data_IF_125272713846
#
_entry.id   IF_125272713846
#
_cell.length_a   1.000
_cell.length_b   1.000
_cell.length_c   1.000
_cell.angle_alpha   90.00
_cell.angle_beta   90.00
_cell.angle_gamma   90.00
#
_symmetry.space_group_name_H-M   'P 1'
#
loop_
_entity.id
_entity.type
_entity.pdbx_description
1 polymer ?
#
# COMPACT_ATOMS: atom_id res chain seq x y z
N UNK A 1 -26.81 -25.75 -15.19
CA UNK A 1 -25.60 -25.72 -15.75
C UNK A 1 -25.23 -24.60 -16.86
N UNK A 2 -25.84 -24.53 -17.96
CA UNK A 2 -25.53 -23.21 -18.51
C UNK A 2 -25.72 -21.86 -18.35
N UNK A 3 -26.31 -21.41 -17.72
CA UNK A 3 -26.64 -20.51 -16.52
C UNK A 3 -25.24 -19.92 -15.85
N UNK A 4 -25.12 -20.63 -15.12
CA UNK A 4 -23.85 -20.35 -14.30
C UNK A 4 -22.79 -19.95 -14.85
N UNK A 5 -22.34 -21.56 -16.09
CA UNK A 5 -21.31 -21.43 -17.02
C UNK A 5 -20.86 -19.91 -17.69
N UNK A 6 -22.34 -19.03 -18.19
CA UNK A 6 -22.27 -17.90 -18.68
C UNK A 6 -22.11 -16.47 -17.69
N UNK A 7 -22.33 -16.96 -16.69
CA UNK A 7 -22.00 -15.69 -15.39
C UNK A 7 -20.77 -15.84 -14.96
N UNK A 8 -19.78 -16.90 -14.87
CA UNK A 8 -18.46 -17.65 -14.65
C UNK A 8 -18.20 -16.60 -15.71
N UNK A 9 -18.00 -17.04 -17.25
CA UNK A 9 -17.37 -16.08 -18.36
C UNK A 9 -17.51 -14.67 -18.33
N UNK A 10 -18.64 -14.54 -17.88
CA UNK A 10 -18.57 -12.72 -17.66
C UNK A 10 -17.36 -12.23 -16.55
N UNK A 11 -17.76 -13.08 -15.31
CA UNK A 11 -16.65 -12.48 -14.43
C UNK A 11 -15.44 -13.26 -14.62
N UNK A 12 -14.42 -14.38 -15.95
CA UNK A 12 -13.77 -14.54 -16.27
C UNK A 12 -12.96 -13.97 -17.44
N UNK A 13 -13.65 -13.26 -17.93
CA UNK A 13 -13.35 -12.04 -18.90
C UNK A 13 -12.33 -11.52 -18.60
N UNK A 14 -12.02 -10.95 -16.98
CA UNK A 14 -11.23 -10.06 -16.79
C UNK A 14 -9.71 -10.62 -15.88
N UNK A 15 -10.03 -11.98 -15.94
CA UNK A 15 -8.96 -12.86 -15.20
C UNK A 15 -8.37 -13.58 -16.00
N UNK A 16 -7.14 -13.80 -15.93
CA UNK A 16 -5.66 -14.17 -17.12
C UNK A 16 -6.32 -15.67 -17.16
N UNK A 17 -6.19 -16.13 -18.24
CA UNK A 17 -6.26 -18.18 -18.68
C UNK A 17 -5.73 -18.82 -17.54
N UNK A 18 -4.54 -18.80 -17.47
CA UNK A 18 -4.16 -19.91 -16.53
C UNK A 18 -4.82 -19.73 -15.10
N UNK A 19 -4.97 -18.39 -14.38
CA UNK A 19 -5.85 -18.65 -13.28
C UNK A 19 -7.36 -18.87 -13.14
N UNK A 20 -7.45 -19.02 -14.58
CA UNK A 20 -8.79 -19.62 -14.78
C UNK A 20 -8.80 -21.00 -14.28
N UNK A 21 -7.55 -21.61 -15.15
CA UNK A 21 -7.70 -22.94 -15.13
C UNK A 21 -6.96 -23.32 -13.56
N UNK A 22 -6.41 -22.41 -12.78
CA UNK A 22 -6.26 -23.06 -11.22
C UNK A 22 -7.32 -23.23 -10.66
N UNK A 23 -8.64 -21.56 -10.77
CA UNK A 23 -9.72 -21.80 -10.38
C UNK A 23 -10.69 -22.97 -10.63
N UNK A 24 -10.70 -23.77 -11.84
CA UNK A 24 -11.41 -25.13 -11.81
C UNK A 24 -11.07 -25.80 -11.11
N UNK A 25 -9.38 -26.29 -11.44
CA UNK A 25 -9.04 -26.89 -10.52
C UNK A 25 -9.34 -27.13 -9.04
N UNK A 26 -9.02 -26.40 -9.06
CA UNK A 26 -9.59 -25.77 -7.16
C UNK A 26 -11.26 -26.41 -7.45
N UNK A 27 -11.95 -25.92 -7.84
CA UNK A 27 -13.24 -26.30 -8.19
C UNK A 27 -13.66 -28.10 -8.43
N UNK A 28 -12.87 -28.30 -8.76
CA UNK A 28 -12.80 -29.79 -9.48
C UNK A 28 -12.07 -30.30 -7.96
N UNK A 29 -11.19 -30.68 -7.42
CA UNK A 29 -10.40 -31.34 -6.08
C UNK A 29 -11.03 -31.15 -5.11
N UNK A 30 -11.80 -29.94 -4.97
CA UNK A 30 -12.29 -29.49 -3.17
C UNK A 30 -13.43 -30.25 -3.42
N UNK A 31 -14.07 -30.88 -4.07
CA UNK A 31 -15.27 -31.72 -3.69
C UNK A 31 -16.79 -30.31 -3.80
N UNK A 32 -16.02 -28.72 -3.95
CA UNK A 32 -16.84 -27.78 -3.77
C UNK A 32 -18.22 -27.77 -4.99
N UNK A 33 -18.58 -28.75 -5.36
CA UNK A 33 -19.89 -28.95 -6.51
C UNK A 33 -20.79 -28.32 -5.71
N UNK A 34 -20.92 -28.61 -4.58
CA UNK A 34 -22.14 -28.72 -3.49
C UNK A 34 -22.13 -26.98 -2.99
N UNK A 35 -21.00 -26.34 -3.11
CA UNK A 35 -20.65 -25.07 -2.80
C UNK A 35 -20.74 -24.02 -3.90
N UNK A 36 -20.70 -24.47 -5.25
CA UNK A 36 -20.78 -23.65 -6.50
C UNK A 36 -21.25 -22.40 -6.09
N UNK A 37 -22.63 -22.05 -5.88
CA UNK A 37 -23.50 -20.91 -5.29
C UNK A 37 -23.05 -19.93 -4.22
N UNK A 38 -22.49 -20.56 -3.41
CA UNK A 38 -22.03 -19.69 -2.24
C UNK A 38 -20.56 -19.00 -2.12
N UNK A 39 -19.69 -20.04 -3.37
CA UNK A 39 -18.57 -19.60 -3.81
C UNK A 39 -18.93 -17.80 -4.75
N UNK A 40 -20.09 -18.12 -5.51
CA UNK A 40 -20.75 -17.40 -6.43
C UNK A 40 -20.83 -15.94 -5.49
N UNK A 41 -21.99 -16.04 -4.69
CA UNK A 41 -22.78 -15.07 -3.84
C UNK A 41 -21.10 -14.30 -2.98
N UNK A 42 -20.18 -15.29 -2.95
CA UNK A 42 -19.17 -14.64 -2.06
C UNK A 42 -18.16 -13.33 -2.86
N UNK A 43 -17.89 -14.41 -4.24
CA UNK A 43 -17.41 -13.59 -4.90
C UNK A 43 -18.38 -12.06 -5.22
N UNK A 44 -19.51 -12.35 -5.58
CA UNK A 44 -20.30 -10.86 -5.76
C UNK A 44 -20.66 -10.32 -4.84
N UNK A 45 -20.54 -10.48 -3.36
CA UNK A 45 -20.25 -9.33 -2.36
C UNK A 45 -18.88 -9.19 -2.54
N UNK A 46 -18.01 -9.99 -2.65
CA UNK A 46 -16.24 -9.01 -2.46
C UNK A 46 -16.58 -7.83 -3.36
N UNK A 47 -16.97 -8.16 -5.03
CA UNK A 47 -17.13 -7.58 -5.91
C UNK A 47 -18.29 -5.97 -5.69
N UNK A 48 -18.67 -6.26 -4.94
CA UNK A 48 -19.56 -5.13 -4.82
C UNK A 48 -18.99 -4.10 -3.29
N UNK A 49 -18.19 -4.59 -2.43
CA UNK A 49 -17.45 -3.59 -1.56
C UNK A 49 -16.57 -2.60 -2.20
N UNK A 50 -17.25 -1.37 -1.94
CA UNK A 50 -16.56 -0.24 -2.14
C UNK A 50 -15.21 -0.09 -1.45
N UNK A 51 -14.58 0.71 -2.78
CA UNK A 51 -13.07 0.68 -1.98
C UNK A 51 -13.46 2.64 -1.81
N UNK A 52 -12.69 2.49 -0.37
CA UNK A 52 -12.53 4.18 0.48
C UNK A 52 -10.92 4.71 -0.56
N UNK A 53 -10.98 6.09 -0.58
CA UNK A 53 -9.73 6.77 -0.86
C UNK A 53 -9.22 7.89 0.21
N UNK A 54 -7.88 7.39 1.02
CA UNK A 54 -8.14 8.71 1.67
C UNK A 54 -6.61 9.08 1.33
N UNK A 55 -6.23 10.60 1.40
CA UNK A 55 -5.08 10.94 0.93
C UNK A 55 -4.23 11.75 2.23
N UNK A 56 -2.78 11.80 2.36
CA UNK A 56 -2.11 12.46 3.48
C UNK A 56 -0.93 13.57 2.94
N UNK A 57 -1.08 14.69 3.30
CA UNK A 57 0.04 15.54 2.64
C UNK A 57 1.08 15.61 3.64
N UNK A 58 2.38 15.51 3.60
CA UNK A 58 2.82 15.59 5.29
C UNK A 58 4.37 16.68 4.44
N UNK A 59 4.29 17.75 5.11
CA UNK A 59 5.47 18.38 4.64
C UNK A 59 6.46 18.34 5.43
N UNK A 60 7.68 17.44 5.33
CA UNK A 60 8.69 16.47 5.80
C UNK A 60 9.48 16.57 4.47
N UNK A 61 10.78 16.86 4.57
CA UNK A 61 11.78 16.26 3.80
C UNK A 61 11.99 14.75 3.60
N UNK A 62 11.57 14.13 2.38
CA UNK A 62 11.65 12.62 2.16
C UNK A 62 12.89 11.73 2.74
N UNK A 63 12.96 10.52 3.48
CA UNK A 63 14.21 10.58 3.74
C UNK A 63 13.89 8.75 3.82
N UNK A 64 14.52 7.90 3.34
CA UNK A 64 14.87 6.60 3.26
C UNK A 64 14.97 6.17 4.63
N UNK A 65 14.63 4.82 5.38
CA UNK A 65 14.87 4.31 6.73
C UNK A 65 16.70 4.09 7.12
N UNK A 66 16.88 4.20 7.99
CA UNK A 66 18.29 4.10 8.19
C UNK A 66 18.44 2.43 7.58
N UNK A 67 19.43 2.38 7.30
CA UNK A 67 20.14 0.66 7.26
C UNK A 67 20.92 0.71 8.54
N UNK A 68 20.64 -0.49 8.85
CA UNK A 68 21.10 -0.83 10.17
C UNK A 68 22.86 -0.95 9.61
N UNK A 69 23.66 -0.56 10.69
CA UNK A 69 25.26 -0.90 10.66
C UNK A 69 25.57 -2.04 11.73
N UNK A 70 26.58 -2.69 11.20
CA UNK A 70 27.58 -3.70 11.79
C UNK A 70 28.78 -2.83 12.06
N UNK A 71 28.71 -3.08 13.19
CA UNK A 71 30.28 -2.92 13.62
C UNK A 71 30.94 -4.63 14.45
N UNK A 72 32.12 -4.01 15.24
CA UNK A 72 32.71 -5.04 15.78
C UNK A 72 31.91 -5.53 17.04
N UNK A 73 30.95 -5.04 17.63
CA UNK A 73 30.39 -4.37 19.04
C UNK A 73 28.40 -4.71 18.41
N UNK A 74 28.60 -5.16 17.17
CA UNK A 74 27.15 -5.48 17.18
C UNK A 74 25.98 -4.91 15.97
N UNK A 75 25.15 -5.28 15.59
CA UNK A 75 24.14 -4.43 15.18
C UNK A 75 23.54 -3.21 15.35
N UNK A 76 23.74 -2.06 15.00
CA UNK A 76 23.18 -0.65 16.04
C UNK A 76 22.39 0.14 14.76
N UNK A 77 21.28 0.57 14.90
CA UNK A 77 20.28 1.20 14.14
C UNK A 77 20.67 2.88 14.59
N UNK A 78 21.04 3.72 13.34
CA UNK A 78 21.31 5.00 13.71
C UNK A 78 20.02 5.31 13.70
N UNK A 79 19.93 6.77 14.92
CA UNK A 79 18.95 7.41 15.47
C UNK A 79 18.19 8.33 14.01
N UNK A 80 17.12 8.37 14.02
CA UNK A 80 16.81 9.07 13.49
C UNK A 80 15.24 8.82 13.06
N UNK A 81 15.35 7.13 12.36
CA UNK A 81 13.50 6.29 11.64
C UNK A 81 12.63 6.74 12.99
N UNK A 82 13.07 6.57 14.45
CA UNK A 82 12.26 6.67 15.58
C UNK A 82 11.49 7.97 15.36
N UNK A 83 11.96 8.96 15.16
CA UNK A 83 11.39 10.45 15.31
C UNK A 83 10.82 10.80 13.92
N UNK A 84 11.00 10.25 13.02
CA UNK A 84 10.12 10.52 11.96
C UNK A 84 8.51 9.70 11.96
N UNK A 85 8.27 8.35 12.74
CA UNK A 85 7.34 7.78 12.97
C UNK A 85 6.70 8.20 14.25
N UNK A 86 7.36 8.90 14.93
CA UNK A 86 6.76 9.80 16.76
C UNK A 86 6.05 10.97 16.09
N UNK A 87 7.01 11.83 14.56
CA UNK A 87 6.40 12.87 14.11
C UNK A 87 4.90 12.46 13.66
N UNK A 88 4.89 11.41 12.86
CA UNK A 88 4.07 11.22 12.00
C UNK A 88 2.54 11.01 12.97
N UNK A 89 3.12 10.18 14.04
CA UNK A 89 1.92 9.85 14.85
C UNK A 89 1.22 10.94 15.40
N UNK A 90 2.16 11.93 15.69
CA UNK A 90 1.84 13.54 16.62
C UNK A 90 1.05 14.15 15.22
N UNK A 91 1.55 13.99 14.07
CA UNK A 91 0.55 14.28 13.06
C UNK A 91 -1.10 14.00 12.63
N UNK A 92 -1.29 12.71 12.79
CA UNK A 92 -2.13 12.25 12.70
C UNK A 92 -2.74 12.06 13.74
N UNK A 93 -2.62 12.13 15.59
CA UNK A 93 -3.46 12.14 16.30
C UNK A 93 -4.37 12.90 16.46
N UNK A 94 -4.32 14.20 15.90
CA UNK A 94 -5.49 15.36 15.55
C UNK A 94 -6.56 14.86 14.77
N UNK A 95 -6.59 13.49 14.24
CA UNK A 95 -7.49 13.26 13.31
C UNK A 95 -8.04 12.00 13.88
N UNK A 96 -9.16 12.15 14.20
CA UNK A 96 -10.02 10.60 14.69
C UNK A 96 -10.08 9.85 13.04
N UNK A 97 -9.36 8.87 12.89
CA UNK A 97 -9.54 8.20 11.62
C UNK A 97 -9.51 6.74 12.36
N UNK A 98 -10.46 5.55 12.04
CA UNK A 98 -10.20 4.47 12.47
C UNK A 98 -9.28 3.80 12.01
N UNK A 99 -8.44 2.28 12.27
CA UNK A 99 -6.95 2.48 11.82
C UNK A 99 -7.67 1.54 11.11
N UNK A 100 -7.11 1.10 10.03
CA UNK A 100 -7.51 0.35 8.57
C UNK A 100 -6.91 -1.39 8.62
N UNK A 101 -8.24 -2.28 9.39
CA UNK A 101 -8.06 -3.48 9.29
C UNK A 101 -8.27 -3.90 7.92
N UNK A 102 -8.31 -3.82 7.04
CA UNK A 102 -8.78 -4.36 5.94
C UNK A 102 -7.79 -4.21 4.57
N UNK A 103 -7.86 -4.87 3.33
CA UNK A 103 -6.96 -4.99 2.41
C UNK A 103 -6.51 -3.84 1.47
N UNK A 104 -5.26 -3.15 1.50
CA UNK A 104 -4.90 -1.80 1.35
C UNK A 104 -4.33 -1.59 -0.24
N UNK A 105 -4.84 -1.02 -0.78
CA UNK A 105 -3.30 -0.44 -1.62
C UNK A 105 -2.84 1.13 -1.36
N UNK A 106 -1.61 0.88 -1.72
CA UNK A 106 -1.00 1.98 -0.93
C UNK A 106 -0.22 2.89 -1.41
N UNK A 107 -0.15 3.99 -1.98
CA UNK A 107 0.65 4.56 -3.50
C UNK A 107 1.52 5.96 -2.79
N UNK A 108 2.90 6.39 -3.04
CA UNK A 108 3.49 7.30 -2.26
C UNK A 108 4.00 8.02 -2.78
N UNK A 109 4.30 9.10 -2.77
CA UNK A 109 5.04 10.29 -4.09
C UNK A 109 5.84 10.96 -2.59
N UNK A 110 7.51 10.72 -3.00
CA UNK A 110 8.24 11.69 -2.74
C UNK A 110 8.38 12.42 -3.11
N UNK A 111 8.66 13.86 -3.35
CA UNK A 111 8.65 15.32 -3.30
C UNK A 111 10.20 15.61 -2.56
N UNK A 112 11.05 15.56 -3.35
CA UNK A 112 12.55 15.73 -3.05
C UNK A 112 12.57 17.61 -3.35
N UNK A 113 13.91 18.02 -2.42
CA UNK A 113 13.81 19.29 -2.63
C UNK A 113 14.90 19.35 -4.17
N UNK A 114 14.88 20.45 -5.03
CA UNK A 114 15.33 20.35 -6.45
C UNK A 114 16.71 21.13 -6.04
N UNK A 115 17.88 20.16 -6.82
CA UNK A 115 19.29 20.46 -6.31
C UNK A 115 19.87 21.48 -6.64
N UNK A 116 20.38 22.43 -5.93
CA UNK A 116 20.77 23.89 -6.59
C UNK A 116 21.54 24.12 -7.54
N UNK A 117 22.36 22.97 -7.65
CA UNK A 117 23.26 22.74 -9.32
C UNK A 117 22.64 23.07 -10.02
N UNK A 118 21.11 22.60 -9.86
CA UNK A 118 20.13 22.57 -11.67
C UNK A 118 20.38 24.30 -11.78
N UNK A 119 20.35 24.73 -13.20
CA UNK A 119 19.78 25.80 -13.21
C UNK A 119 18.22 26.39 -13.70
N UNK A 120 18.29 27.96 -13.42
CA UNK A 120 16.44 28.12 -13.64
C UNK A 120 15.68 27.44 -14.33
N UNK A 121 16.17 27.31 -15.97
CA UNK A 121 15.53 26.24 -16.72
C UNK A 121 15.13 24.90 -16.28
N UNK A 122 16.14 24.36 -15.80
CA UNK A 122 16.13 22.75 -15.18
C UNK A 122 15.04 22.49 -13.99
N UNK A 123 15.14 23.92 -13.08
CA UNK A 123 14.22 23.80 -11.87
C UNK A 123 13.08 23.63 -12.25
N UNK A 124 12.38 24.94 -13.20
CA UNK A 124 11.39 24.64 -13.21
C UNK A 124 10.62 23.49 -14.07
N UNK A 125 11.36 23.03 -14.73
CA UNK A 125 11.30 21.84 -15.73
C UNK A 125 11.28 20.78 -14.88
N UNK A 126 11.60 20.72 -13.51
CA UNK A 126 11.84 19.29 -12.79
C UNK A 126 10.13 19.41 -11.43
N UNK A 127 10.24 21.47 -11.48
CA UNK A 127 8.58 21.32 -10.71
C UNK A 127 7.71 20.63 -11.46
N UNK A 128 7.68 20.99 -12.83
CA UNK A 128 6.67 20.76 -14.07
C UNK A 128 6.63 19.05 -14.08
N UNK A 129 7.74 18.26 -13.30
CA UNK A 129 7.43 16.84 -13.40
C UNK A 129 8.30 15.93 -14.47
N UNK A 130 9.11 16.52 -15.57
CA UNK A 130 9.31 16.15 -16.31
C UNK A 130 11.37 15.87 -15.80
N UNK A 131 11.92 16.01 -15.23
CA UNK A 131 13.40 15.93 -14.81
C UNK A 131 13.25 14.97 -13.36
N UNK A 132 13.27 13.89 -13.18
CA UNK A 132 13.31 12.97 -12.11
C UNK A 132 14.25 12.38 -11.04
N UNK A 133 14.39 13.02 -10.26
CA UNK A 133 15.52 12.09 -9.00
C UNK A 133 15.76 11.08 -9.37
N UNK A 134 17.27 10.57 -9.50
CA UNK A 134 18.01 9.30 -10.01
C UNK A 134 18.85 9.00 -8.82
N UNK A 135 18.97 10.00 -7.86
CA UNK A 135 20.10 10.15 -6.67
C UNK A 135 19.35 9.54 -5.36
N UNK A 136 19.98 9.30 -4.68
CA UNK A 136 19.74 8.49 -3.19
C UNK A 136 18.84 9.73 -2.72
N UNK A 137 17.52 9.63 -2.07
CA UNK A 137 17.36 7.93 -1.19
C UNK A 137 16.65 6.92 -2.51
N UNK A 138 16.98 5.26 -2.28
CA UNK A 138 16.55 4.34 -3.08
C UNK A 138 15.15 4.36 -2.96
N UNK A 139 14.33 3.69 -4.09
CA UNK A 139 13.11 4.20 -4.14
C UNK A 139 12.73 2.88 -3.40
N UNK A 140 12.93 2.28 -2.96
CA UNK A 140 12.46 0.56 -2.05
C UNK A 140 12.44 1.22 -0.70
N UNK A 141 13.42 1.91 -0.54
CA UNK A 141 13.83 2.36 1.06
C UNK A 141 12.63 3.36 1.74
N UNK A 142 12.33 4.22 0.50
CA UNK A 142 11.30 5.52 0.67
C UNK A 142 9.94 4.70 0.79
N UNK A 143 9.63 3.73 -0.47
CA UNK A 143 8.57 2.90 0.25
C UNK A 143 8.33 2.50 1.80
N UNK A 144 9.43 1.54 2.08
CA UNK A 144 9.31 1.32 3.31
C UNK A 144 9.16 1.96 4.93
N UNK A 145 9.93 2.84 4.03
CA UNK A 145 10.30 4.07 5.47
C UNK A 145 8.30 4.76 5.70
N UNK A 146 7.82 4.94 4.63
CA UNK A 146 7.13 5.15 4.83
C UNK A 146 5.74 4.11 5.35
N UNK A 147 5.63 2.84 4.48
CA UNK A 147 4.95 1.77 5.40
C UNK A 147 4.77 1.46 6.41
N UNK A 148 6.52 1.32 7.31
CA UNK A 148 6.85 1.52 8.78
C UNK A 148 6.61 2.82 9.78
N UNK A 149 5.87 3.77 8.73
CA UNK A 149 5.64 5.00 9.62
C UNK A 149 3.95 5.17 9.82
N UNK A 150 3.23 4.22 8.80
CA UNK A 150 1.92 4.48 9.15
C UNK A 150 1.40 3.21 9.40
N UNK A 151 1.66 2.01 9.90
CA UNK A 151 2.28 0.99 10.78
C UNK A 151 1.68 1.24 11.95
N UNK A 152 -0.20 0.78 12.92
CA UNK A 152 0.06 1.05 13.87
C UNK A 152 -1.01 2.54 13.85
N UNK A 153 -0.78 2.81 12.77
CA UNK A 153 -1.62 4.80 13.20
C UNK A 153 -2.65 4.74 12.12
N UNK A 154 -2.63 4.26 10.72
CA UNK A 154 -3.10 3.98 9.59
C UNK A 154 -3.92 3.06 9.12
N UNK A 155 -2.90 1.81 9.54
CA UNK A 155 -2.90 0.33 9.21
C UNK A 155 -2.87 -0.14 9.79
N UNK A 156 -3.02 -1.04 10.31
CA UNK A 156 -2.96 -2.01 11.56
C UNK A 156 -1.50 -2.87 11.38
N UNK A 157 -0.80 -3.45 10.14
CA UNK A 157 0.40 -4.10 9.81
C UNK A 157 -0.02 -3.66 8.46
N UNK A 158 1.41 -4.05 7.60
CA UNK A 158 1.91 -3.85 6.51
C UNK A 158 2.01 -4.98 5.67
N UNK A 159 1.44 -5.65 6.24
CA UNK A 159 0.71 -7.05 5.48
C UNK A 159 -0.63 -6.96 4.85
N UNK A 160 -1.19 -5.82 5.15
CA UNK A 160 -2.57 -5.64 4.35
C UNK A 160 -2.33 -5.27 3.07
N UNK A 161 -0.79 -4.19 3.26
CA UNK A 161 -0.83 -3.67 1.52
C UNK A 161 -0.46 -4.83 0.71
N UNK A 162 -1.59 -4.50 -0.31
CA UNK A 162 -1.71 -5.86 -1.20
C UNK A 162 -1.32 -5.68 -2.62
N UNK A 163 -0.72 -3.86 -2.27
CA UNK A 163 -0.29 -3.38 -3.82
C UNK A 163 0.15 -2.08 -3.22
N UNK A 164 1.11 -1.94 -4.04
CA UNK A 164 2.12 -0.70 -3.36
C UNK A 164 2.70 -0.18 -4.71
N UNK A 165 2.82 1.14 -4.43
CA UNK A 165 3.53 2.34 -5.70
C UNK A 165 4.02 3.21 -4.73
N UNK A 166 5.38 2.95 -5.57
CA UNK A 166 6.08 4.28 -4.74
C UNK A 166 6.34 5.12 -6.16
N UNK A 167 7.33 6.33 -5.64
CA UNK A 167 7.15 7.40 -6.97
C UNK A 167 8.04 9.02 -6.36
N UNK A 168 9.01 8.98 -6.91
CA UNK A 168 9.90 10.19 -6.83
C UNK A 168 9.42 11.25 -7.69
N UNK A 169 9.47 12.34 -7.09
CA UNK A 169 9.47 14.08 -7.73
C UNK A 169 10.92 14.92 -7.47
N UNK A 170 11.07 16.11 -8.17
CA UNK A 170 11.11 17.05 -7.86
C UNK A 170 10.35 18.01 -6.89
N UNK A 171 10.32 19.06 -5.97
CA UNK A 171 9.53 20.40 -6.02
C UNK A 171 10.14 20.84 -4.75
N UNK A 172 9.89 22.23 -5.27
CA UNK A 172 10.00 23.68 -4.60
C UNK A 172 9.54 23.54 -2.97
N UNK A 173 8.71 22.69 -2.58
CA UNK A 173 8.14 22.48 -1.40
C UNK A 173 8.36 20.68 -1.42
N UNK A 174 9.11 20.21 -0.72
CA UNK A 174 9.46 19.20 -0.42
C UNK A 174 8.35 18.74 0.81
N UNK A 175 7.98 17.43 0.33
CA UNK A 175 6.55 16.89 0.99
C UNK A 175 6.45 15.00 0.28
N UNK A 176 5.68 14.51 1.37
CA UNK A 176 5.49 13.10 1.37
C UNK A 176 3.60 13.06 0.90
N UNK A 177 3.26 12.49 0.21
CA UNK A 177 1.94 12.26 -0.09
C UNK A 177 1.90 10.61 -0.11
N UNK A 178 0.62 10.49 0.83
CA UNK A 178 0.94 9.12 0.79
C UNK A 178 -0.92 9.03 0.29
N UNK A 179 -1.40 8.04 -0.44
CA UNK A 179 -2.98 7.60 -0.92
C UNK A 179 -3.27 5.92 -0.54
N UNK A 180 -4.25 5.99 0.33
CA UNK A 180 -4.53 4.68 0.85
C UNK A 180 -5.97 4.55 0.45
N UNK A 181 -5.83 3.46 -0.36
CA UNK A 181 -7.29 2.56 -1.16
C UNK A 181 -7.20 1.75 -0.53
N UNK A 182 -8.71 1.32 0.36
CA UNK A 182 -9.42 0.17 1.50
C UNK A 182 -10.39 0.09 1.21
N UNK A 183 -10.86 -1.41 1.66
CA UNK A 183 -12.10 -2.35 1.41
C UNK A 183 -13.00 -1.99 2.42
N UNK A 184 -14.03 -1.06 2.57
CA UNK A 184 -14.94 -0.87 3.25
C UNK A 184 -15.46 -2.00 3.44
N UNK A 185 -15.34 -2.49 4.53
CA UNK A 185 -16.77 -3.48 5.42
C UNK A 185 -15.99 -5.08 4.41
N UNK A 186 -14.54 -5.33 4.55
CA UNK A 186 -14.23 -6.23 4.11
C UNK A 186 -13.96 -6.91 5.44
N UNK A 187 -15.00 -8.41 5.70
CA UNK A 187 -14.94 -9.22 6.31
C UNK A 187 -14.83 -10.46 5.66
N UNK A 188 -13.01 -10.71 5.71
CA UNK A 188 -13.02 -11.93 5.47
C UNK A 188 -12.49 -12.81 7.27
N UNK A 189 -12.80 -14.29 7.40
CA UNK A 189 -12.69 -15.00 8.26
C UNK A 189 -11.20 -15.04 8.60
N UNK A 190 -10.58 -14.75 7.39
CA UNK A 190 -8.85 -14.40 7.68
C UNK A 190 -7.97 -13.80 8.70
N UNK A 191 -8.81 -12.57 8.14
CA UNK A 191 -8.51 -11.44 8.60
C UNK A 191 -9.21 -11.17 9.79
N UNK A 192 -10.15 -11.72 10.71
CA UNK A 192 -10.60 -11.84 11.92
C UNK A 192 -10.05 -12.49 13.22
N UNK A 193 -9.11 -13.92 12.59
CA UNK A 193 -8.14 -14.71 13.57
C UNK A 193 -6.99 -14.09 13.69
N UNK A 194 -6.53 -13.32 12.66
CA UNK A 194 -5.03 -12.86 13.05
C UNK A 194 -5.06 -11.23 13.77
N UNK A 195 -6.49 -10.90 13.80
CA UNK A 195 -6.21 -9.49 14.50
C UNK A 195 -6.72 -9.77 16.18
N UNK A 196 -7.50 -10.77 16.27
CA UNK A 196 -8.00 -11.21 17.55
C UNK A 196 -6.93 -11.94 18.56
N UNK A 197 -5.91 -12.39 17.64
CA UNK A 197 -4.45 -13.05 18.25
C UNK A 197 -3.57 -11.58 19.42
N UNK A 198 -3.85 -10.81 18.71
CA UNK A 198 -2.89 -9.75 19.06
C UNK A 198 -3.20 -8.15 19.97
N UNK A 199 -4.46 -8.71 20.58
CA UNK A 199 -4.96 -7.18 21.53
C UNK A 199 -4.76 -8.08 23.45
#
# INVERSE_FOLDING_TARGET
MLKMEKEYKELYGNIPHERVERIEYLLKTTNLSRYKTHVYDEIKRIMNIKWKTITYTIYLLPKGTPRPRSSSNGIFYVKGAADNKKFFKKYLMDQEFPIITTPVKFDCISYLPIPNSMNPIEKVVAEMGFIYPVSKPDWDNLAKAYCDMIEGTLIYNDSLVIDGRSRKRYSIKPRIEITLSYMEDFDSQFNKNKIKGKV
#
